data_IF_111849994885
#
_entry.id   IF_111849994885
#
_cell.length_a   1.000
_cell.length_b   1.000
_cell.length_c   1.000
_cell.angle_alpha   90.00
_cell.angle_beta   90.00
_cell.angle_gamma   90.00
#
_symmetry.space_group_name_H-M   'P 1'
#
loop_
_entity.id
_entity.type
_entity.pdbx_description
1 polymer ?
#
# COMPACT_ATOMS: atom_id res chain seq x y z
N UNK A 1 -40.71 47.18 -27.67
CA UNK A 1 -40.12 46.67 -26.60
C UNK A 1 -39.22 45.21 -27.24
N UNK A 2 -38.37 45.22 -26.11
CA UNK A 2 -36.88 44.26 -26.56
C UNK A 2 -36.70 42.82 -26.78
N UNK A 3 -36.50 42.72 -27.68
CA UNK A 3 -36.34 40.58 -27.91
C UNK A 3 -34.61 40.87 -27.69
N UNK A 4 -34.20 40.60 -26.22
CA UNK A 4 -32.44 40.10 -26.04
C UNK A 4 -32.38 38.74 -26.33
N UNK A 5 -31.34 38.71 -27.26
CA UNK A 5 -31.42 37.06 -27.22
C UNK A 5 -29.72 36.70 -26.40
N UNK A 6 -29.92 36.62 -25.35
CA UNK A 6 -29.13 36.15 -24.25
C UNK A 6 -28.39 34.95 -24.58
N UNK A 7 -26.85 35.60 -25.28
CA UNK A 7 -25.87 34.37 -25.78
C UNK A 7 -25.59 33.53 -24.95
N UNK A 8 -25.90 32.64 -24.53
CA UNK A 8 -25.44 31.08 -23.40
C UNK A 8 -23.65 31.53 -23.71
N UNK A 9 -23.00 31.72 -22.43
CA UNK A 9 -21.61 31.57 -22.32
C UNK A 9 -21.15 30.08 -22.43
N UNK A 10 -20.74 29.85 -23.28
CA UNK A 10 -20.27 28.46 -23.06
C UNK A 10 -19.67 28.18 -21.76
N UNK A 11 -19.92 27.79 -21.12
CA UNK A 11 -19.28 27.33 -19.30
C UNK A 11 -18.40 26.82 -20.09
N UNK A 12 -16.99 26.73 -20.04
CA UNK A 12 -15.86 26.02 -19.59
C UNK A 12 -16.00 25.48 -18.27
N UNK A 13 -17.04 24.14 -18.96
CA UNK A 13 -17.17 22.90 -17.91
C UNK A 13 -16.17 22.43 -17.05
N UNK A 14 -15.02 23.39 -16.12
CA UNK A 14 -14.13 22.85 -15.10
C UNK A 14 -15.00 21.41 -14.69
N UNK A 15 -14.52 20.27 -15.00
CA UNK A 15 -15.14 19.22 -14.67
C UNK A 15 -13.94 19.06 -13.21
N UNK A 16 -14.52 19.81 -11.89
CA UNK A 16 -13.55 19.43 -11.02
C UNK A 16 -13.80 18.01 -10.26
N UNK A 17 -12.62 17.22 -10.63
CA UNK A 17 -12.88 15.89 -9.82
C UNK A 17 -13.94 15.94 -8.54
N UNK A 18 -14.95 15.08 -8.38
CA UNK A 18 -15.74 14.78 -7.14
C UNK A 18 -14.39 14.71 -6.06
N UNK A 19 -15.17 15.08 -4.95
CA UNK A 19 -14.17 15.34 -3.71
C UNK A 19 -13.72 13.92 -3.29
N UNK A 20 -14.57 12.46 -3.28
CA UNK A 20 -13.69 11.60 -3.49
C UNK A 20 -13.03 10.62 -4.37
N UNK A 21 -13.03 11.40 -6.09
CA UNK A 21 -12.27 10.99 -7.11
C UNK A 21 -10.76 11.88 -6.14
N UNK A 22 -10.80 12.99 -5.80
CA UNK A 22 -9.72 13.42 -5.66
C UNK A 22 -8.54 12.91 -3.72
N UNK A 23 -9.62 12.12 -3.54
CA UNK A 23 -9.30 10.93 -2.20
C UNK A 23 -8.66 10.32 -2.30
N UNK A 24 -9.18 9.65 -3.86
CA UNK A 24 -8.82 8.35 -4.45
C UNK A 24 -7.22 8.45 -4.90
N UNK A 25 -7.05 10.08 -5.57
CA UNK A 25 -5.74 9.89 -6.77
C UNK A 25 -4.90 10.67 -5.18
N UNK A 26 -4.86 10.83 -4.14
CA UNK A 26 -4.53 10.97 -2.97
C UNK A 26 -3.71 9.83 -2.48
N UNK A 27 -4.98 9.06 -2.74
CA UNK A 27 -4.36 7.60 -1.75
C UNK A 27 -3.34 7.05 -2.53
N UNK A 28 -3.51 7.37 -3.79
CA UNK A 28 -3.03 6.27 -5.25
C UNK A 28 -1.34 6.87 -4.97
N UNK A 29 -1.17 8.70 -5.02
CA UNK A 29 -0.07 9.13 -5.36
C UNK A 29 0.73 8.59 -3.71
N UNK A 30 0.26 8.67 -2.69
CA UNK A 30 0.72 8.52 -1.09
C UNK A 30 1.53 7.06 -1.34
N UNK A 31 0.73 6.15 -1.60
CA UNK A 31 1.04 5.06 -2.28
C UNK A 31 2.17 4.43 -2.99
N UNK A 32 2.52 5.23 -4.46
CA UNK A 32 3.34 5.54 -5.23
C UNK A 32 4.53 5.98 -4.63
N UNK A 33 4.43 7.04 -3.70
CA UNK A 33 5.65 7.64 -3.26
C UNK A 33 5.86 6.71 -2.03
N UNK A 34 5.23 5.73 -1.07
CA UNK A 34 5.85 4.89 -0.46
C UNK A 34 6.70 4.06 -0.97
N UNK A 35 6.21 3.50 -2.16
CA UNK A 35 6.88 1.82 -3.11
C UNK A 35 8.36 2.80 -3.53
N UNK A 36 8.88 3.99 -3.40
CA UNK A 36 10.17 4.20 -3.08
C UNK A 36 10.95 3.46 -1.91
N UNK A 37 10.60 3.31 -1.46
CA UNK A 37 10.91 3.13 0.43
C UNK A 37 10.82 1.31 0.36
N UNK A 38 9.02 0.76 -0.13
CA UNK A 38 8.91 -0.06 -0.11
C UNK A 38 9.05 -1.00 -1.25
N UNK A 39 9.81 -1.53 -2.03
CA UNK A 39 9.56 -2.06 -3.18
C UNK A 39 8.76 -3.05 -3.29
N UNK A 40 8.06 -3.02 -4.24
CA UNK A 40 6.73 -4.45 -4.42
C UNK A 40 7.42 -5.81 -4.87
N UNK A 41 8.61 -5.81 -5.77
CA UNK A 41 9.79 -6.76 -5.50
C UNK A 41 9.85 -7.64 -4.28
N UNK A 42 9.80 -6.99 -2.95
CA UNK A 42 9.77 -7.43 -1.55
C UNK A 42 8.40 -7.88 -1.23
N UNK A 43 7.45 -7.87 -1.98
CA UNK A 43 6.12 -8.55 -1.36
C UNK A 43 5.89 -10.09 -1.51
N UNK A 44 6.69 -10.60 -1.81
CA UNK A 44 7.26 -12.41 -1.95
C UNK A 44 7.94 -12.46 -0.10
N UNK A 45 7.77 -13.99 0.01
CA UNK A 45 8.47 -14.69 0.81
C UNK A 45 8.33 -13.56 2.31
N UNK A 46 9.11 -13.82 3.04
CA UNK A 46 9.19 -13.16 4.59
C UNK A 46 9.20 -12.13 4.69
N UNK A 47 9.48 -11.29 3.33
CA UNK A 47 9.36 -9.66 3.82
C UNK A 47 8.49 -8.97 3.74
N UNK A 48 7.25 -9.63 3.20
CA UNK A 48 5.48 -9.12 2.81
C UNK A 48 5.22 -8.53 3.71
N UNK A 49 5.54 -9.60 5.22
CA UNK A 49 5.12 -8.95 6.56
C UNK A 49 5.62 -7.27 6.51
N UNK A 50 6.96 -7.03 6.74
CA UNK A 50 8.12 -5.84 6.95
C UNK A 50 7.04 -4.77 6.03
N UNK A 51 7.18 -5.14 4.88
CA UNK A 51 6.77 -4.39 3.80
C UNK A 51 5.20 -3.98 3.74
N UNK A 52 4.30 -4.79 3.96
CA UNK A 52 2.72 -4.20 4.57
C UNK A 52 2.85 -3.32 5.67
N UNK A 53 3.52 -3.96 6.70
CA UNK A 53 3.41 -2.95 8.05
C UNK A 53 3.98 -1.84 7.72
N UNK A 54 5.21 -1.36 6.74
CA UNK A 54 5.42 -0.29 6.41
C UNK A 54 4.52 0.34 5.59
N UNK A 55 4.12 0.06 4.47
CA UNK A 55 2.93 0.78 3.56
C UNK A 55 1.97 1.34 4.52
N UNK A 56 1.12 0.17 5.55
CA UNK A 56 0.04 0.36 6.59
C UNK A 56 0.66 1.75 7.53
N UNK A 57 1.90 1.61 7.80
CA UNK A 57 2.36 2.89 8.65
C UNK A 57 2.87 3.94 7.91
N UNK A 58 3.27 4.41 7.01
CA UNK A 58 3.26 5.74 5.82
C UNK A 58 2.41 5.71 5.42
N UNK A 59 0.74 5.61 4.85
CA UNK A 59 -0.08 6.14 4.32
C UNK A 59 -0.71 6.57 5.93
N UNK A 60 -0.91 5.63 6.40
CA UNK A 60 -1.53 6.10 8.05
C UNK A 60 -0.78 7.62 8.46
N UNK A 61 0.69 7.94 8.25
CA UNK A 61 0.80 9.17 8.72
C UNK A 61 0.79 10.12 7.87
N UNK A 62 0.37 9.11 6.63
CA UNK A 62 0.47 10.62 5.28
C UNK A 62 -1.01 11.12 5.38
N UNK A 63 -2.13 10.26 5.77
CA UNK A 63 -3.29 10.17 5.47
C UNK A 63 -4.59 10.57 6.69
N UNK A 64 -3.38 10.11 8.24
CA UNK A 64 -4.27 10.07 9.18
C UNK A 64 -5.40 9.45 9.06
N UNK A 65 -5.43 8.27 8.69
CA UNK A 65 -6.09 6.96 8.66
C UNK A 65 -5.74 5.99 8.68
N UNK A 66 -6.48 5.09 9.69
CA UNK A 66 -6.14 3.70 9.44
C UNK A 66 -6.53 2.73 8.64
N UNK A 67 -5.17 1.90 7.98
CA UNK A 67 -5.28 0.90 6.99
C UNK A 67 -4.94 -0.90 7.21
N UNK A 68 -6.23 -1.45 6.44
CA UNK A 68 -5.78 -3.05 6.90
C UNK A 68 -4.70 -3.55 5.72
N UNK A 69 -4.31 -4.80 6.09
CA UNK A 69 -3.41 -5.11 5.06
C UNK A 69 -4.50 -5.51 3.64
N UNK A 70 -5.75 -6.05 3.62
CA UNK A 70 -6.41 -6.11 2.58
C UNK A 70 -6.58 -5.21 1.82
N UNK A 71 -6.71 -3.80 2.92
CA UNK A 71 -6.85 -2.60 2.22
C UNK A 71 -5.84 -1.88 1.28
N UNK A 72 -4.67 -2.21 1.51
CA UNK A 72 -3.10 -1.90 0.94
C UNK A 72 -3.05 -3.19 -0.15
N UNK A 73 -3.39 -4.54 0.15
CA UNK A 73 -3.30 -5.44 -0.99
C UNK A 73 -3.85 -5.25 -1.94
N UNK A 74 -5.49 -4.32 -2.00
CA UNK A 74 -6.34 -4.10 -3.06
C UNK A 74 -5.75 -3.03 -4.08
N UNK A 75 -5.74 -1.90 -2.63
CA UNK A 75 -4.88 -0.53 -3.52
C UNK A 75 -3.58 -1.43 -4.32
N UNK A 76 -2.37 -1.89 -4.10
CA UNK A 76 -1.55 -2.56 -4.96
C UNK A 76 -2.04 -3.18 -6.11
N UNK A 77 -3.04 -4.49 -6.07
CA UNK A 77 -3.77 -5.14 -6.92
C UNK A 77 -4.02 -3.62 -8.05
N UNK A 78 -4.63 -2.60 -7.93
CA UNK A 78 -4.79 -1.75 -9.17
C UNK A 78 -3.41 -1.39 -9.93
N UNK A 79 -2.15 -0.96 -9.27
CA UNK A 79 -1.34 -0.79 -10.08
C UNK A 79 -0.06 -1.64 -10.37
N UNK A 80 -0.19 -2.90 -9.54
CA UNK A 80 0.58 -4.21 -9.85
C UNK A 80 -0.54 -5.53 -10.17
N UNK A 81 -0.19 -6.10 -10.80
CA UNK A 81 -1.05 -7.17 -11.03
C UNK A 81 -0.03 -8.01 -9.81
N UNK A 82 -0.63 -8.58 -8.91
CA UNK A 82 -0.29 -9.43 -7.41
C UNK A 82 -0.40 -10.57 -7.59
N UNK A 83 -1.16 -11.46 -8.12
CA UNK A 83 -1.06 -12.68 -9.18
C UNK A 83 0.27 -13.34 -9.73
N UNK A 84 0.97 -12.20 -10.46
CA UNK A 84 2.45 -12.00 -11.15
C UNK A 84 3.32 -11.92 -9.91
N UNK A 85 3.17 -11.85 -8.41
CA UNK A 85 3.88 -11.72 -7.67
C UNK A 85 3.81 -13.01 -6.83
N UNK A 86 3.34 -14.44 -7.25
CA UNK A 86 3.33 -15.55 -6.92
C UNK A 86 5.00 -16.10 -6.20
N UNK A 87 4.94 -16.45 -4.78
CA UNK A 87 5.88 -16.97 -4.45
C UNK A 87 6.56 -18.04 -5.84
N UNK A 88 8.00 -17.78 -6.68
CA UNK A 88 8.34 -19.40 -7.13
C UNK A 88 8.21 -20.47 -5.91
N UNK A 89 8.23 -21.63 -6.52
CA UNK A 89 7.90 -22.79 -5.67
C UNK A 89 9.09 -22.86 -4.43
N UNK A 90 10.41 -22.19 -4.91
CA UNK A 90 11.40 -22.53 -4.15
C UNK A 90 11.59 -21.88 -3.03
N UNK A 91 10.61 -20.70 -2.65
CA UNK A 91 10.51 -20.53 -1.41
C UNK A 91 9.68 -20.72 -0.39
N UNK A 92 8.77 -22.37 -0.47
CA UNK A 92 8.28 -23.31 0.14
C UNK A 92 9.16 -23.91 1.24
N UNK A 93 10.63 -23.90 0.56
CA UNK A 93 11.20 -25.04 1.87
C UNK A 93 11.72 -24.25 2.95
N UNK A 94 12.05 -22.90 2.55
CA UNK A 94 12.47 -22.26 3.87
C UNK A 94 11.33 -22.01 5.24
N UNK A 95 10.19 -22.22 4.72
CA UNK A 95 8.90 -21.77 5.96
C UNK A 95 9.25 -23.92 6.58
N UNK A 96 10.01 -24.28 5.85
CA UNK A 96 9.81 -25.90 6.85
C UNK A 96 10.96 -26.03 8.14
N UNK A 97 11.80 -25.08 8.21
CA UNK A 97 12.75 -24.59 9.53
C UNK A 97 11.47 -24.03 10.13
N UNK A 98 10.94 -24.65 11.22
CA UNK A 98 10.53 -24.08 12.35
C UNK A 98 11.80 -24.27 13.65
N UNK A 99 12.86 -23.35 13.27
CA UNK A 99 13.63 -23.17 13.78
C UNK A 99 12.76 -22.86 15.29
N UNK A 100 12.84 -23.87 16.63
CA UNK A 100 12.29 -23.85 17.45
C UNK A 100 12.91 -22.52 18.39
N UNK A 101 12.23 -21.38 18.51
CA UNK A 101 13.66 -20.49 18.81
C UNK A 101 13.62 -20.62 20.41
N UNK A 102 14.84 -20.71 19.98
CA UNK A 102 15.72 -21.37 21.41
C UNK A 102 16.29 -19.70 22.29
N UNK A 103 16.55 -19.74 23.48
CA UNK A 103 17.30 -18.58 24.12
C UNK A 103 18.88 -19.37 23.70
N UNK A 104 20.27 -18.44 22.52
CA UNK A 104 21.10 -18.70 22.90
C UNK A 104 21.75 -19.83 24.64
N UNK A 105 22.29 -21.07 24.59
CA UNK A 105 22.99 -21.42 25.79
C UNK A 105 23.50 -20.66 26.77
N UNK A 106 23.90 -19.25 26.46
CA UNK A 106 24.35 -18.40 27.56
C UNK A 106 23.42 -17.63 27.76
N UNK A 107 22.25 -17.50 27.84
CA UNK A 107 21.30 -16.54 28.66
C UNK A 107 21.18 -17.25 29.85
N UNK A 108 21.19 -18.86 29.97
CA UNK A 108 20.94 -19.23 31.63
C UNK A 108 22.19 -19.39 32.43
N UNK A 109 22.85 -18.87 31.61
CA UNK A 109 24.52 -18.92 32.91
C UNK A 109 24.41 -17.66 33.55
N UNK A 110 23.92 -17.70 35.03
CA UNK A 110 23.72 -17.57 35.93
C UNK A 110 25.32 -17.26 36.61
N UNK A 111 25.94 -16.45 36.79
CA UNK A 111 26.95 -16.21 37.51
C UNK A 111 26.49 -16.64 38.83
N UNK A 112 27.51 -17.86 39.22
CA UNK A 112 27.46 -17.94 40.64
C UNK A 112 28.78 -17.43 40.80
#
# INVERSE_FOLDING_TARGET
>A
AVRAVAGAGAAFISVLPSKEEQSQVELELRLLQALEFYPPSKLKGIHRHFILYGLMEYLRKSLDRQFSADEVLQLLDRFFNLEMLKPDDDEKDNFGQTEEFALPDNFFKKED
#
